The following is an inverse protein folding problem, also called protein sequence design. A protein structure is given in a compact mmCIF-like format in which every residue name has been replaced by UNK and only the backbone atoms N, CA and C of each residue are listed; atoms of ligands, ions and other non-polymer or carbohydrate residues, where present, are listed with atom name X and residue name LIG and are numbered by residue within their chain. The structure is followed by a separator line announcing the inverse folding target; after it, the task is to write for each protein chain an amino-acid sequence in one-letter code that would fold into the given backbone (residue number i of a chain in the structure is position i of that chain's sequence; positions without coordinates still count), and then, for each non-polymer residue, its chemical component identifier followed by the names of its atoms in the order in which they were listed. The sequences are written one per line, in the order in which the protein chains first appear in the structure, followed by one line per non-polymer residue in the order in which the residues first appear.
data_IF_381270688964
#
_entry.id   IF_381270688964
#
_cell.length_a   1.000
_cell.length_b   1.000
_cell.length_c   1.000
_cell.angle_alpha   90.00
_cell.angle_beta   90.00
_cell.angle_gamma   90.00
#
_symmetry.space_group_name_H-M   'P 1'
#
loop_
_entity.id
_entity.type
_entity.pdbx_description
1 polymer ?
#
# COMPACT_ATOMS: atom_id res chain seq x y z
N UNK A 1 14.30 -14.55 -26.45
CA UNK A 1 13.34 -13.89 -26.40
C UNK A 1 13.11 -13.08 -27.02
N UNK A 2 11.89 -12.50 -27.45
CA UNK A 2 11.66 -11.15 -28.49
C UNK A 2 12.28 -10.01 -27.23
N UNK A 3 12.68 -9.23 -27.91
CA UNK A 3 13.30 -7.89 -27.38
C UNK A 3 12.06 -6.70 -26.70
N UNK A 4 11.04 -7.27 -27.47
CA UNK A 4 9.53 -6.63 -26.58
C UNK A 4 9.35 -7.45 -25.14
N UNK A 5 9.77 -8.71 -25.07
CA UNK A 5 8.96 -9.54 -23.97
C UNK A 5 10.22 -9.42 -22.99
N UNK A 6 11.55 -9.05 -23.42
CA UNK A 6 12.21 -8.75 -22.58
C UNK A 6 12.16 -7.50 -21.91
N UNK A 7 11.58 -6.46 -22.30
CA UNK A 7 11.25 -5.09 -22.34
C UNK A 7 10.27 -5.51 -20.96
N UNK A 8 9.02 -5.67 -21.29
CA UNK A 8 8.12 -5.85 -20.23
C UNK A 8 8.30 -6.48 -19.00
N UNK A 9 8.96 -7.50 -19.41
CA UNK A 9 9.83 -8.42 -18.13
C UNK A 9 10.51 -7.53 -16.95
N UNK A 10 11.38 -6.57 -17.80
CA UNK A 10 12.51 -5.37 -17.07
C UNK A 10 11.17 -4.90 -16.24
N UNK A 11 10.18 -4.11 -17.15
CA UNK A 11 8.93 -3.05 -16.29
C UNK A 11 8.11 -3.21 -15.38
N UNK A 12 7.74 -4.91 -15.39
CA UNK A 12 6.98 -5.75 -14.39
C UNK A 12 7.70 -5.70 -13.60
N UNK A 13 9.45 -6.34 -13.43
CA UNK A 13 10.38 -6.60 -12.10
C UNK A 13 10.63 -5.41 -11.21
N UNK A 14 10.42 -3.89 -12.74
CA UNK A 14 11.20 -2.78 -11.29
C UNK A 14 9.43 -1.91 -10.97
N UNK A 15 8.68 -2.48 -11.56
CA UNK A 15 7.15 -2.25 -10.83
C UNK A 15 6.78 -3.14 -9.17
N UNK A 16 7.09 -4.53 -9.31
CA UNK A 16 7.33 -4.73 -8.37
C UNK A 16 8.22 -4.49 -6.97
N UNK A 17 9.84 -4.42 -7.99
CA UNK A 17 10.54 -3.58 -6.68
C UNK A 17 10.00 -2.84 -6.20
N UNK A 18 9.23 -1.71 -6.92
CA UNK A 18 8.46 -0.15 -6.14
C UNK A 18 8.05 -0.55 -4.86
N UNK A 19 6.81 -1.60 -5.75
CA UNK A 19 5.78 -1.93 -4.89
C UNK A 19 6.37 -2.69 -3.44
N UNK A 20 7.05 -3.41 -3.32
CA UNK A 20 7.48 -4.10 -2.61
C UNK A 20 8.92 -2.95 -1.56
N UNK A 21 9.03 -2.29 -1.69
CA UNK A 21 10.17 -1.20 -0.95
C UNK A 21 9.03 -0.35 -0.66
N UNK A 22 8.01 -0.17 -1.19
CA UNK A 22 7.27 1.23 -0.43
C UNK A 22 6.37 0.40 0.29
N UNK A 23 6.15 -0.79 0.41
CA UNK A 23 5.64 -1.66 1.43
C UNK A 23 6.33 -2.11 2.02
N UNK A 24 7.14 -2.44 2.28
CA UNK A 24 8.41 -2.62 3.48
C UNK A 24 8.96 -1.65 4.48
N UNK A 25 8.94 -0.58 3.58
CA UNK A 25 8.71 1.34 4.29
C UNK A 25 7.73 1.42 5.29
N UNK A 26 6.50 1.08 4.73
CA UNK A 26 5.26 1.43 5.55
C UNK A 26 5.43 0.48 7.06
N UNK A 27 5.56 -1.04 6.64
CA UNK A 27 5.81 -1.91 7.67
C UNK A 27 6.76 -1.80 8.42
N UNK A 28 8.47 -1.04 8.07
CA UNK A 28 8.99 -1.28 8.99
C UNK A 28 8.10 0.44 10.10
N UNK A 29 7.95 1.87 9.33
CA UNK A 29 6.73 2.37 10.30
C UNK A 29 6.06 1.67 11.00
N UNK A 30 5.34 0.95 10.75
CA UNK A 30 4.07 0.38 11.46
C UNK A 30 4.80 -0.63 12.86
N UNK A 31 5.56 -0.92 12.67
CA UNK A 31 7.02 -1.64 13.68
C UNK A 31 7.75 -0.35 14.33
N UNK A 32 8.27 0.20 14.01
CA UNK A 32 8.94 1.00 15.01
C UNK A 32 8.63 2.45 16.14
N UNK A 33 7.12 2.65 15.22
CA UNK A 33 6.33 3.67 15.88
C UNK A 33 6.69 5.12 15.56
N UNK A 34 7.92 5.20 16.30
CA UNK A 34 8.96 6.43 17.00
C UNK A 34 9.61 6.60 15.66
N UNK A 35 10.29 7.26 15.19
CA UNK A 35 10.85 8.54 14.34
C UNK A 35 12.04 8.05 14.31
N UNK A 36 13.16 8.28 15.33
CA UNK A 36 14.37 8.03 15.84
C UNK A 36 14.57 6.86 15.20
N UNK A 37 14.14 5.38 15.97
CA UNK A 37 14.04 4.14 15.34
C UNK A 37 13.76 4.10 13.54
N UNK A 38 12.62 4.43 13.30
CA UNK A 38 12.10 4.35 12.22
C UNK A 38 13.40 4.64 10.96
N UNK A 39 13.97 5.75 11.25
CA UNK A 39 14.78 6.39 10.15
C UNK A 39 16.21 5.35 9.87
N UNK A 40 16.89 4.59 11.25
CA UNK A 40 17.67 3.86 11.24
C UNK A 40 17.50 2.70 10.53
N UNK A 41 16.40 1.99 10.67
CA UNK A 41 15.68 0.97 9.91
C UNK A 41 15.31 1.27 8.32
N UNK A 42 14.58 2.30 8.27
CA UNK A 42 14.58 3.05 7.10
C UNK A 42 15.75 2.60 6.26
N UNK A 43 16.95 3.58 6.65
CA UNK A 43 17.99 3.25 5.67
C UNK A 43 18.75 2.27 5.91
N UNK A 44 18.81 1.57 6.94
CA UNK A 44 19.35 0.15 6.87
C UNK A 44 18.32 -0.70 5.38
N UNK A 45 17.37 -1.04 5.43
CA UNK A 45 16.38 -1.07 4.22
C UNK A 45 16.46 -0.57 2.81
N UNK A 46 16.89 0.82 2.82
CA UNK A 46 17.34 1.47 1.56
C UNK A 46 18.66 1.02 1.43
N UNK A 47 19.77 0.72 2.02
CA UNK A 47 20.80 0.35 2.16
C UNK A 47 20.84 -1.20 1.32
N UNK A 48 19.88 -2.29 1.62
CA UNK A 48 19.73 -3.73 1.01
C UNK A 48 19.32 -3.57 -0.43
N UNK A 49 18.51 -2.49 -0.59
CA UNK A 49 18.05 -2.21 -1.78
C UNK A 49 18.69 -1.47 -3.09
N UNK A 50 19.87 -0.71 -2.47
CA UNK A 50 20.65 -0.29 -3.41
C UNK A 50 21.67 -1.39 -3.59
N UNK A 51 22.53 -2.16 -2.47
CA UNK A 51 23.22 -3.27 -2.64
C UNK A 51 23.05 -4.20 -4.22
N UNK A 52 21.56 -4.57 -4.52
CA UNK A 52 21.20 -5.28 -5.46
C UNK A 52 20.74 -4.23 -6.89
N UNK A 53 21.23 -3.15 -7.06
CA UNK A 53 20.34 -2.39 -7.72
C UNK A 53 20.63 -2.32 -9.40
N UNK A 54 22.10 -2.36 -9.58
CA UNK A 54 22.94 -3.08 -10.43
C UNK A 54 22.93 -4.58 -11.16
N UNK A 55 22.07 -5.61 -10.58
CA UNK A 55 21.97 -6.81 -11.05
C UNK A 55 21.17 -6.59 -12.57
N UNK A 56 22.15 -7.34 -13.72
CA UNK A 56 21.48 -7.26 -15.13
C UNK A 56 20.52 -8.64 -15.27
N UNK A 57 21.28 -9.82 -14.35
CA UNK A 57 20.59 -11.31 -14.59
C UNK A 57 19.11 -11.24 -14.39
N UNK A 58 18.50 -11.38 -15.14
CA UNK A 58 17.03 -11.73 -15.63
C UNK A 58 16.47 -12.37 -14.31
N UNK A 59 16.99 -13.51 -14.21
CA UNK A 59 16.29 -14.66 -13.37
C UNK A 59 17.07 -14.24 -11.50
N UNK A 60 18.37 -13.64 -11.95
CA UNK A 60 18.30 -13.67 -10.73
C UNK A 60 17.74 -12.21 -9.73
N UNK A 61 17.51 -11.14 -10.44
CA UNK A 61 16.47 -10.30 -10.14
C UNK A 61 14.89 -11.01 -9.61
N UNK A 62 14.42 -11.97 -10.56
CA UNK A 62 13.47 -12.82 -10.42
C UNK A 62 13.03 -13.46 -8.69
N UNK A 63 14.25 -14.19 -8.37
CA UNK A 63 15.07 -14.70 -6.89
C UNK A 63 14.87 -13.64 -5.77
N UNK A 64 15.62 -12.78 -5.94
CA UNK A 64 15.62 -11.55 -4.70
C UNK A 64 14.34 -10.84 -4.50
N UNK A 65 13.56 -10.70 -5.85
CA UNK A 65 12.02 -10.31 -5.48
C UNK A 65 11.13 -11.44 -4.87
N UNK A 66 11.41 -12.40 -5.12
CA UNK A 66 11.26 -13.54 -4.42
C UNK A 66 10.85 -13.99 -2.81
N UNK A 67 12.48 -14.13 -2.54
CA UNK A 67 13.02 -13.47 -1.44
C UNK A 67 13.46 -12.05 -0.67
N UNK A 68 12.80 -10.90 -1.45
CA UNK A 68 12.19 -10.00 -0.50
C UNK A 68 10.77 -9.66 -0.19
N UNK A 69 9.88 -10.69 -0.81
CA UNK A 69 8.54 -10.59 -0.57
C UNK A 69 8.46 -11.49 0.03
N UNK A 70 8.90 -12.89 0.34
CA UNK A 70 9.21 -13.74 1.44
C UNK A 70 9.53 -13.15 2.61
N UNK A 71 10.50 -12.43 2.83
CA UNK A 71 11.17 -11.78 4.06
C UNK A 71 9.98 -10.68 4.44
N UNK A 72 9.85 -10.20 3.61
CA UNK A 72 8.45 -8.86 3.74
C UNK A 72 7.11 -9.56 4.54
N UNK A 73 6.48 -10.81 3.73
CA UNK A 73 5.74 -11.32 4.21
C UNK A 73 5.70 -12.48 5.98
N UNK A 74 6.91 -13.01 5.83
CA UNK A 74 6.99 -12.51 7.37
C UNK A 74 6.86 -11.99 8.75
N UNK A 75 7.75 -10.77 8.09
CA UNK A 75 7.57 -9.80 9.21
C UNK A 75 6.55 -8.75 9.01
N UNK A 76 5.68 -9.14 8.48
CA UNK A 76 3.89 -8.20 8.10
C UNK A 76 3.70 -7.63 9.43
N UNK A 77 3.10 -6.64 9.38
CA UNK A 77 2.73 -6.54 11.11
C UNK A 77 1.20 -6.38 11.01
N UNK A 78 0.67 -7.38 12.13
CA UNK A 78 -0.36 -8.04 11.91
C UNK A 78 -1.71 -7.21 12.34
N UNK A 79 -1.69 -5.98 12.60
CA UNK A 79 -2.31 -4.84 12.60
C UNK A 79 -1.59 -3.71 11.86
N UNK A 80 -1.84 -2.77 10.86
CA UNK A 80 -0.92 -2.07 10.29
C UNK A 80 -1.79 -1.11 10.55
N UNK A 81 -0.96 0.45 10.53
CA UNK A 81 -1.31 1.61 10.31
C UNK A 81 -2.65 1.88 8.73
N UNK A 82 -3.49 2.05 8.70
CA UNK A 82 -4.59 2.83 7.82
C UNK A 82 -4.97 3.86 8.39
N UNK A 83 -4.90 4.94 7.69
CA UNK A 83 -5.47 6.41 7.62
C UNK A 83 -6.77 6.02 7.78
N UNK A 84 -7.68 7.04 8.13
CA UNK A 84 -8.77 6.84 8.80
C UNK A 84 -9.86 6.52 7.87
N UNK A 85 -9.95 7.49 6.57
CA UNK A 85 -11.11 7.28 5.30
C UNK A 85 -10.58 6.38 4.60
N UNK A 86 -9.23 5.88 4.78
CA UNK A 86 -8.99 4.59 3.65
C UNK A 86 -9.49 3.26 3.88
N UNK A 87 -10.05 2.25 2.64
CA UNK A 87 -10.11 1.02 3.24
C UNK A 87 -10.00 0.54 4.14
N UNK A 88 -10.96 -0.14 5.23
CA UNK A 88 -9.81 -0.65 6.23
C UNK A 88 -9.83 0.08 7.49
N UNK A 89 -9.79 1.74 7.43
CA UNK A 89 -9.38 2.63 8.56
C UNK A 89 -10.89 2.99 9.03
N UNK A 90 -10.82 3.35 10.34
CA UNK A 90 -12.18 3.62 11.07
C UNK A 90 -12.84 4.29 10.79
N UNK A 91 -12.78 5.39 9.67
CA UNK A 91 -13.48 6.33 9.04
C UNK A 91 -14.36 6.25 8.28
N UNK A 92 -14.04 4.79 7.75
CA UNK A 92 -14.17 4.23 5.96
C UNK A 92 -15.82 4.46 5.85
N UNK A 93 -16.33 4.55 4.65
CA UNK A 93 -17.68 5.19 4.58
C UNK A 93 -18.32 5.45 5.79
N UNK A 94 -18.14 6.35 7.12
CA UNK A 94 -19.21 6.55 7.73
C UNK A 94 -19.86 7.68 7.78
N UNK A 95 -20.17 8.54 6.57
CA UNK A 95 -20.53 9.70 5.71
C UNK A 95 -20.90 9.23 4.11
N UNK A 96 -21.12 7.99 3.76
CA UNK A 96 -21.65 7.89 2.23
C UNK A 96 -22.11 9.15 1.53
N UNK A 97 -22.59 9.18 0.73
CA UNK A 97 -23.17 10.09 -0.62
C UNK A 97 -24.39 9.06 -0.34
N UNK A 98 -25.55 9.73 0.13
CA UNK A 98 -26.94 9.13 -0.62
C UNK A 98 -26.72 8.84 -2.12
N UNK A 99 -27.63 7.97 -2.03
CA UNK A 99 -27.84 7.15 -3.39
C UNK A 99 -29.14 8.34 -4.24
N UNK A 100 -29.00 8.49 -5.77
CA UNK A 100 -29.72 9.10 -6.30
C UNK A 100 -31.15 8.53 -6.21
N UNK A 101 -32.10 9.58 -5.58
CA UNK A 101 -33.21 9.52 -6.22
C UNK A 101 -34.00 9.93 -4.38
N UNK A 102 -32.99 9.35 -3.14
CA UNK A 102 -33.12 10.10 -1.96
C UNK A 102 -32.72 11.61 -2.03
N UNK A 103 -34.02 11.95 -1.28
CA UNK A 103 -34.22 13.39 -0.26
C UNK A 103 -34.10 13.78 0.69
N UNK A 104 -33.14 14.22 1.70
CA UNK A 104 -33.68 14.53 2.67
C UNK A 104 -34.65 15.43 3.56
N UNK A 105 -35.60 15.09 3.26
CA UNK A 105 -36.86 15.97 3.90
C UNK A 105 -37.16 16.63 5.15
N UNK A 106 -36.58 17.93 4.82
CA UNK A 106 -36.78 18.86 6.83
C UNK A 106 -37.85 19.11 7.06
N UNK A 107 -38.75 17.92 6.75
CA UNK A 107 -40.60 18.50 7.63
C UNK A 107 -40.33 18.17 8.77
N UNK A 108 -39.76 17.41 9.77
CA UNK A 108 -39.66 17.25 10.97
C UNK A 108 -41.25 16.63 11.82
N UNK A 109 -41.08 15.98 10.67
CA UNK A 109 -42.66 15.24 11.14
C UNK A 109 -44.07 16.30 10.97
N UNK A 110 -44.14 17.37 10.35
CA UNK A 110 -45.15 18.27 10.18
C UNK A 110 -45.97 17.54 8.92
N UNK A 111 -47.05 16.72 8.97
CA UNK A 111 -48.11 16.64 8.34
C UNK A 111 -48.53 17.53 7.53
N UNK A 112 -48.73 17.23 5.73
CA UNK A 112 -49.19 17.93 5.12
C UNK A 112 -50.75 18.16 5.63
N UNK A 113 -51.64 19.02 5.97
CA UNK A 113 -52.70 19.66 6.02
C UNK A 113 -53.21 19.41 5.12
N UNK A 114 -54.25 18.48 4.86
CA UNK A 114 -55.09 18.07 3.71
C UNK A 114 -55.87 18.94 3.56
N UNK A 115 -56.79 20.07 3.11
CA UNK A 115 -57.59 20.64 3.06
C UNK A 115 -58.99 20.39 1.60
#
# INVERSE_FOLDING_TARGET
MSAASHLARRAAQKERVRILYRRALKDTLNWAVHRHLFYQDAWELRERFEANKNVENLEAIDRLIADGEASHNKWRHPDPYIVPWAPGGSKFTRNPTPPAGIEIIYNYGLEDHIE
#
